data_IF_577567746114
#
_entry.id   IF_577567746114
#
_cell.length_a   1.000
_cell.length_b   1.000
_cell.length_c   1.000
_cell.angle_alpha   90.00
_cell.angle_beta   90.00
_cell.angle_gamma   90.00
#
_symmetry.space_group_name_H-M   'P 1'
#
loop_
_entity.id
_entity.type
_entity.pdbx_description
1 polymer ?
#
# COMPACT_ATOMS: atom_id res chain seq x y z
N UNK A 1 13.92 -67.82 -0.05
CA UNK A 1 13.03 -68.14 0.62
C UNK A 1 12.91 -67.60 2.10
N UNK A 2 12.57 -66.90 2.37
CA UNK A 2 12.95 -66.28 3.76
C UNK A 2 11.70 -65.68 4.50
N UNK A 3 11.44 -66.67 5.29
CA UNK A 3 9.36 -67.06 5.17
C UNK A 3 9.18 -65.45 6.71
N UNK A 4 8.01 -65.08 6.41
CA UNK A 4 7.74 -63.57 7.48
C UNK A 4 7.22 -64.59 8.53
N UNK A 5 7.62 -64.95 9.67
CA UNK A 5 6.67 -65.42 10.55
C UNK A 5 6.08 -64.20 11.64
N UNK A 6 4.85 -64.13 10.98
CA UNK A 6 3.71 -63.53 11.70
C UNK A 6 3.22 -63.87 13.59
N UNK A 7 3.64 -63.42 14.43
CA UNK A 7 3.33 -63.17 15.45
C UNK A 7 2.02 -62.68 15.93
N UNK A 8 1.04 -63.92 16.31
CA UNK A 8 -0.05 -63.03 16.87
C UNK A 8 -0.04 -62.58 18.43
N UNK A 9 -0.01 -61.51 18.74
CA UNK A 9 -0.44 -61.31 20.28
C UNK A 9 -0.24 -59.51 20.23
N UNK A 10 -1.82 -58.98 19.99
CA UNK A 10 -2.13 -57.82 19.95
C UNK A 10 -1.96 -57.13 20.64
N UNK A 11 -1.20 -56.34 20.93
CA UNK A 11 -1.33 -55.13 21.16
C UNK A 11 -1.05 -53.85 20.24
N UNK A 12 -1.86 -52.79 19.97
CA UNK A 12 -1.53 -51.87 18.68
C UNK A 12 -0.64 -51.01 19.74
N UNK A 13 0.34 -51.19 19.82
CA UNK A 13 1.40 -50.32 20.17
C UNK A 13 0.98 -48.84 19.71
N UNK A 14 0.34 -47.63 20.28
CA UNK A 14 0.21 -46.81 19.34
C UNK A 14 1.37 -45.95 19.09
N UNK A 15 2.41 -45.49 18.15
CA UNK A 15 3.66 -44.99 17.87
C UNK A 15 3.18 -43.54 17.46
N UNK A 16 3.44 -42.75 18.53
CA UNK A 16 3.00 -41.21 18.29
C UNK A 16 4.12 -40.64 17.19
N UNK A 17 3.77 -40.21 16.27
CA UNK A 17 4.72 -39.94 15.16
C UNK A 17 4.07 -38.24 14.72
N UNK A 18 3.40 -37.65 15.98
CA UNK A 18 3.72 -36.09 15.90
C UNK A 18 4.76 -35.46 15.84
N UNK A 19 6.05 -35.58 16.70
CA UNK A 19 6.77 -35.06 16.26
C UNK A 19 7.62 -35.18 14.42
N UNK A 20 7.12 -36.57 14.03
CA UNK A 20 7.74 -36.63 12.36
C UNK A 20 6.31 -34.96 11.61
N UNK A 21 5.07 -35.51 12.16
CA UNK A 21 4.43 -34.58 11.54
C UNK A 21 4.95 -33.06 11.61
N UNK A 22 5.14 -32.77 12.91
CA UNK A 22 5.70 -31.11 13.52
C UNK A 22 7.18 -30.71 12.40
N UNK A 23 7.94 -31.99 12.46
CA UNK A 23 8.89 -31.75 11.84
C UNK A 23 8.47 -31.71 10.36
N UNK A 24 7.82 -32.62 9.54
CA UNK A 24 7.26 -32.10 8.16
C UNK A 24 6.64 -30.61 7.94
N UNK A 25 5.66 -30.27 9.04
CA UNK A 25 5.25 -29.06 8.94
C UNK A 25 6.04 -28.00 9.19
N UNK A 26 7.07 -27.89 9.37
CA UNK A 26 8.34 -26.92 10.06
C UNK A 26 9.03 -26.74 8.81
N UNK A 27 9.69 -28.06 8.11
CA UNK A 27 10.26 -27.90 6.80
C UNK A 27 9.65 -27.17 5.26
N UNK A 28 8.67 -27.59 5.58
CA UNK A 28 7.79 -26.62 4.81
C UNK A 28 7.26 -25.24 4.69
N UNK A 29 6.78 -24.83 6.22
CA UNK A 29 6.85 -23.72 6.19
C UNK A 29 8.17 -22.29 6.12
N UNK A 30 9.22 -23.78 6.72
CA UNK A 30 10.62 -22.37 6.12
C UNK A 30 10.87 -22.64 4.90
N UNK A 31 10.76 -23.42 4.14
CA UNK A 31 10.72 -23.21 2.63
C UNK A 31 9.96 -22.32 2.31
N UNK A 32 8.40 -21.92 3.00
CA UNK A 32 7.58 -21.14 2.32
C UNK A 32 8.19 -19.88 3.04
N UNK A 33 8.56 -19.46 4.08
CA UNK A 33 9.43 -18.25 4.76
C UNK A 33 10.52 -17.71 3.62
N UNK A 34 11.62 -18.63 3.63
CA UNK A 34 12.48 -18.61 2.75
C UNK A 34 12.09 -18.01 1.25
N UNK A 35 11.11 -18.41 0.51
CA UNK A 35 10.76 -17.97 -1.01
C UNK A 35 10.16 -16.63 -0.51
N UNK A 36 9.13 -16.42 0.50
CA UNK A 36 8.64 -15.16 1.00
C UNK A 36 9.78 -14.06 0.97
N UNK A 37 10.51 -14.69 1.66
CA UNK A 37 12.23 -13.44 1.46
C UNK A 37 12.80 -13.10 0.95
N UNK A 38 12.64 -14.40 -0.37
CA UNK A 38 13.25 -14.12 -1.80
C UNK A 38 12.07 -12.89 -2.73
N UNK A 39 11.14 -13.22 -2.52
CA UNK A 39 10.34 -12.26 -3.12
C UNK A 39 10.47 -10.47 -3.17
N UNK A 40 10.31 -10.78 -1.62
CA UNK A 40 10.61 -9.01 -0.83
C UNK A 40 11.94 -8.86 -1.50
N UNK A 41 13.06 -9.64 -0.90
CA UNK A 41 14.34 -8.59 -1.87
C UNK A 41 14.26 -7.93 -2.90
N UNK A 42 13.69 -9.02 -4.09
CA UNK A 42 13.53 -8.91 -5.59
C UNK A 42 12.18 -8.02 -5.72
N UNK A 43 11.42 -7.64 -5.12
CA UNK A 43 10.35 -6.67 -5.13
C UNK A 43 11.20 -5.38 -4.49
N UNK A 44 11.84 -5.40 -3.75
CA UNK A 44 12.53 -4.06 -3.44
C UNK A 44 13.30 -3.70 -4.08
N UNK A 45 14.53 -4.51 -5.29
CA UNK A 45 14.91 -3.72 -6.44
C UNK A 45 14.38 -3.77 -7.22
N UNK A 46 13.02 -4.18 -7.43
CA UNK A 46 12.03 -4.18 -8.62
C UNK A 46 11.54 -2.38 -8.42
N UNK A 47 11.39 -2.05 -7.25
CA UNK A 47 10.85 -0.96 -6.67
C UNK A 47 11.91 0.11 -7.19
N UNK A 48 13.13 0.15 -6.80
CA UNK A 48 14.19 1.16 -6.60
C UNK A 48 14.67 1.18 -8.74
N UNK A 49 14.15 -0.05 -9.38
CA UNK A 49 14.22 0.38 -10.84
C UNK A 49 13.12 0.85 -11.56
N UNK A 50 12.07 0.36 -11.12
CA UNK A 50 10.68 1.01 -11.89
C UNK A 50 9.99 2.27 -10.97
N UNK A 51 10.21 2.54 -9.98
CA UNK A 51 9.29 3.29 -9.65
C UNK A 51 10.90 4.44 -9.02
N UNK A 52 12.08 5.01 -9.25
CA UNK A 52 12.87 5.73 -8.59
C UNK A 52 12.01 7.03 -7.76
N UNK A 53 12.53 7.23 -6.50
CA UNK A 53 11.65 7.87 -5.78
C UNK A 53 12.01 9.54 -6.43
N UNK A 54 11.33 10.07 -7.23
CA UNK A 54 11.92 11.69 -7.15
C UNK A 54 11.91 12.46 -5.92
N UNK A 55 12.73 13.01 -5.58
CA UNK A 55 13.11 13.69 -4.18
C UNK A 55 12.26 15.22 -5.06
N UNK A 56 11.37 15.27 -3.94
CA UNK A 56 10.83 16.99 -4.13
C UNK A 56 12.01 17.81 -3.90
N UNK A 57 11.91 18.70 -4.36
CA UNK A 57 12.98 19.79 -4.27
C UNK A 57 12.34 21.17 -3.53
N UNK A 58 12.67 20.44 -2.13
CA UNK A 58 12.67 21.31 -0.72
C UNK A 58 13.80 21.36 -0.66
N UNK A 59 14.38 22.79 -1.06
CA UNK A 59 15.97 23.66 -0.10
C UNK A 59 16.44 23.09 0.29
N UNK A 60 17.76 22.43 -0.10
CA UNK A 60 18.69 22.94 0.37
C UNK A 60 19.24 22.62 1.80
N UNK A 61 19.37 21.14 2.04
CA UNK A 61 19.98 20.50 3.10
C UNK A 61 20.91 19.60 2.61
N UNK A 62 22.20 20.27 2.77
CA UNK A 62 23.34 19.25 2.30
C UNK A 62 23.56 17.91 3.13
N UNK A 63 23.38 17.26 2.64
CA UNK A 63 23.32 15.74 2.88
C UNK A 63 24.27 14.79 1.97
N UNK A 64 25.34 14.28 2.35
CA UNK A 64 26.36 13.96 1.40
C UNK A 64 26.38 12.67 1.50
N UNK A 65 25.25 12.03 1.05
CA UNK A 65 25.16 10.95 0.80
C UNK A 65 25.13 10.44 -0.90
N UNK A 66 26.53 9.66 -1.32
CA UNK A 66 26.88 9.84 -2.86
C UNK A 66 26.65 8.47 -3.29
N UNK A 67 26.53 7.89 -2.53
CA UNK A 67 25.36 6.49 -3.06
C UNK A 67 24.31 6.36 -3.02
N UNK A 68 23.03 7.19 -2.24
CA UNK A 68 21.92 7.55 -2.82
C UNK A 68 21.88 8.80 -4.47
N UNK A 69 22.35 9.59 -4.76
CA UNK A 69 22.73 10.37 -5.68
C UNK A 69 22.92 9.53 -6.91
N UNK A 70 23.64 8.17 -6.57
CA UNK A 70 24.36 7.82 -7.79
C UNK A 70 23.73 6.92 -8.15
N UNK A 71 23.09 6.28 -7.03
CA UNK A 71 21.18 5.39 -7.59
C UNK A 71 20.37 5.93 -8.52
N UNK A 72 20.10 7.46 -7.75
CA UNK A 72 18.81 8.01 -8.69
C UNK A 72 19.05 8.49 -10.19
N UNK A 73 20.51 9.01 -10.14
CA UNK A 73 21.26 9.43 -11.08
C UNK A 73 21.40 8.25 -12.29
N UNK A 74 21.69 6.87 -12.14
CA UNK A 74 21.43 5.39 -12.72
C UNK A 74 20.35 5.28 -13.44
N UNK A 75 19.47 5.52 -12.53
CA UNK A 75 17.99 5.09 -12.45
C UNK A 75 17.68 6.10 -13.67
N UNK A 76 17.27 7.26 -13.72
CA UNK A 76 17.02 8.48 -14.99
C UNK A 76 17.63 7.82 -16.07
N UNK A 77 19.06 7.68 -16.43
CA UNK A 77 19.52 6.93 -17.40
C UNK A 77 19.51 5.63 -18.09
N UNK A 78 19.39 5.08 -16.98
CA UNK A 78 18.46 3.53 -17.19
C UNK A 78 17.15 3.12 -17.87
N UNK A 79 16.19 4.22 -16.91
CA UNK A 79 14.74 4.27 -17.84
C UNK A 79 14.98 4.87 -18.63
N UNK A 80 15.53 6.02 -19.74
CA UNK A 80 16.08 5.80 -20.94
C UNK A 80 16.51 4.97 -22.10
N UNK A 81 16.71 3.92 -21.74
CA UNK A 81 17.25 3.29 -22.51
C UNK A 81 16.11 1.85 -22.48
N UNK A 82 15.37 1.37 -23.07
CA UNK A 82 14.64 -0.06 -22.64
C UNK A 82 15.04 -0.66 -23.05
N UNK A 83 15.95 -1.23 -23.84
CA UNK A 83 16.93 -2.86 -23.67
C UNK A 83 17.77 -2.91 -22.60
N UNK A 84 18.26 -1.76 -21.81
CA UNK A 84 18.93 -1.07 -20.47
C UNK A 84 17.43 -2.27 -19.44
N UNK A 85 16.45 -1.75 -19.38
CA UNK A 85 15.76 -1.78 -18.31
C UNK A 85 15.45 -3.66 -18.34
N UNK A 86 15.29 -4.23 -19.44
CA UNK A 86 14.88 -5.72 -19.25
C UNK A 86 16.09 -6.62 -18.56
N UNK A 87 17.62 -5.65 -19.03
CA UNK A 87 18.62 -6.77 -18.67
C UNK A 87 18.59 -6.70 -17.27
N UNK A 88 18.36 -5.36 -16.70
CA UNK A 88 18.61 -5.22 -15.29
C UNK A 88 17.57 -5.96 -14.57
N UNK A 89 16.05 -6.18 -14.79
CA UNK A 89 15.19 -6.75 -14.73
C UNK A 89 15.70 -8.51 -14.66
N UNK A 90 16.28 -8.73 -15.52
CA UNK A 90 16.74 -10.20 -15.70
C UNK A 90 17.76 -10.68 -14.15
N UNK A 91 18.72 -9.06 -14.53
CA UNK A 91 19.72 -9.43 -13.59
C UNK A 91 19.23 -9.40 -11.74
N UNK A 92 18.11 -9.65 -11.49
CA UNK A 92 17.20 -9.53 -10.50
C UNK A 92 16.49 -10.85 -10.17
N UNK A 93 16.05 -11.65 -11.19
CA UNK A 93 15.46 -12.85 -10.94
C UNK A 93 15.71 -13.73 -12.55
N UNK A 94 16.50 -14.87 -13.18
CA UNK A 94 16.57 -15.81 -14.09
C UNK A 94 15.13 -15.77 -14.31
N UNK A 95 14.56 -15.30 -15.88
CA UNK A 95 13.28 -15.69 -16.26
C UNK A 95 13.95 -16.82 -16.83
N UNK A 96 12.51 -17.76 -17.22
CA UNK A 96 12.23 -18.74 -17.71
C UNK A 96 12.67 -18.71 -19.00
N UNK A 97 13.15 -19.79 -20.08
CA UNK A 97 12.91 -19.18 -21.64
C UNK A 97 11.89 -19.56 -21.70
N UNK A 98 11.10 -19.15 -23.08
CA UNK A 98 10.38 -18.71 -24.05
C UNK A 98 10.06 -20.37 -24.66
N UNK A 99 11.19 -21.12 -24.86
CA UNK A 99 11.61 -22.37 -25.69
C UNK A 99 11.22 -23.70 -24.24
N UNK A 100 11.36 -23.46 -22.95
CA UNK A 100 11.18 -23.90 -22.03
C UNK A 100 9.70 -24.42 -21.52
N UNK A 101 8.84 -23.95 -21.88
CA UNK A 101 7.35 -24.02 -21.52
C UNK A 101 6.16 -23.49 -22.22
N UNK A 102 5.71 -24.78 -23.11
CA UNK A 102 4.40 -24.72 -23.61
C UNK A 102 3.04 -24.47 -22.99
N UNK A 103 3.01 -24.18 -21.56
CA UNK A 103 2.17 -23.54 -20.92
C UNK A 103 2.37 -23.08 -19.57
N UNK A 104 1.01 -22.32 -19.46
CA UNK A 104 1.46 -21.33 -18.31
C UNK A 104 1.47 -21.85 -16.96
N UNK A 105 2.03 -21.24 -16.13
CA UNK A 105 2.85 -22.06 -15.05
C UNK A 105 1.56 -22.06 -13.81
N UNK A 106 0.28 -21.22 -14.46
CA UNK A 106 -0.45 -21.20 -13.29
C UNK A 106 -2.17 -22.46 -14.05
N UNK A 107 -1.96 -21.75 -15.14
CA UNK A 107 -3.37 -22.56 -15.30
C UNK A 107 -2.74 -23.68 -16.58
N UNK A 108 -2.44 -23.61 -16.35
CA UNK A 108 -1.58 -24.84 -17.54
C UNK A 108 -2.32 -24.81 -19.19
N UNK A 109 -2.99 -23.66 -19.50
CA UNK A 109 -3.70 -23.11 -20.69
C UNK A 109 -2.26 -23.10 -21.74
N UNK A 110 -2.24 -23.84 -23.19
CA UNK A 110 -1.22 -23.89 -23.74
C UNK A 110 -0.94 -22.28 -24.36
N UNK A 111 0.13 -21.76 -24.72
CA UNK A 111 0.37 -20.50 -25.12
C UNK A 111 0.39 -21.08 -26.97
N UNK A 112 -0.58 -19.29 -27.30
CA UNK A 112 -0.47 -19.63 -28.84
C UNK A 112 -0.54 -18.48 -29.15
N UNK A 113 -0.76 -17.97 -30.26
CA UNK A 113 -1.00 -16.37 -30.99
C UNK A 113 -1.86 -15.55 -30.00
N UNK A 114 -2.98 -16.45 -29.37
CA UNK A 114 -3.87 -15.44 -28.77
C UNK A 114 -4.16 -14.99 -27.47
N UNK A 115 -2.72 -16.27 -26.91
CA UNK A 115 -2.54 -16.62 -25.44
C UNK A 115 -0.77 -16.71 -25.27
N UNK A 116 -1.03 -15.22 -24.94
CA UNK A 116 0.58 -14.47 -24.86
C UNK A 116 1.48 -15.00 -24.00
N UNK A 117 2.59 -15.12 -24.54
CA UNK A 117 3.84 -15.49 -22.78
C UNK A 117 4.23 -14.02 -22.10
N UNK A 118 4.07 -14.37 -20.78
CA UNK A 118 4.49 -13.23 -20.10
C UNK A 118 5.30 -13.80 -19.06
N UNK A 119 6.44 -13.03 -18.53
CA UNK A 119 7.35 -13.65 -17.21
C UNK A 119 6.58 -12.77 -16.18
N UNK A 120 6.68 -13.69 -15.10
CA UNK A 120 6.80 -12.41 -13.86
C UNK A 120 7.81 -12.01 -13.17
N UNK A 121 7.78 -10.53 -13.45
CA UNK A 121 9.50 -9.95 -13.37
C UNK A 121 10.03 -10.25 -11.44
N UNK A 122 9.06 -10.85 -10.42
CA UNK A 122 9.68 -11.38 -9.00
C UNK A 122 9.64 -13.10 -9.53
N UNK A 123 9.22 -13.67 -9.86
CA UNK A 123 9.53 -15.23 -9.96
C UNK A 123 10.34 -15.69 -11.02
N UNK A 124 10.62 -15.35 -12.13
CA UNK A 124 10.76 -15.17 -13.84
C UNK A 124 9.89 -16.53 -14.36
N UNK A 125 8.96 -17.22 -13.93
CA UNK A 125 8.27 -18.00 -14.35
C UNK A 125 7.39 -17.61 -16.02
N UNK A 126 6.70 -18.16 -16.81
CA UNK A 126 6.11 -17.97 -17.96
C UNK A 126 4.92 -18.20 -17.69
N UNK A 127 3.60 -17.15 -17.39
CA UNK A 127 2.04 -17.07 -17.05
C UNK A 127 1.67 -16.62 -18.25
N UNK A 128 0.34 -16.47 -18.25
CA UNK A 128 -0.50 -16.13 -19.24
C UNK A 128 -1.45 -14.66 -18.32
N UNK A 129 -2.06 -13.84 -19.71
CA UNK A 129 -3.06 -12.77 -18.50
C UNK A 129 -4.57 -13.57 -18.49
N UNK A 130 -4.87 -14.67 -19.03
CA UNK A 130 -6.81 -15.04 -18.88
C UNK A 130 -7.07 -15.19 -17.13
N UNK A 131 -8.28 -14.39 -17.11
CA UNK A 131 -9.16 -14.38 -15.81
C UNK A 131 -8.94 -16.11 -15.73
N UNK A 132 -8.48 -16.46 -14.41
CA UNK A 132 -9.03 -17.97 -14.30
C UNK A 132 -10.59 -18.23 -14.23
N UNK A 133 -10.78 -19.67 -14.64
CA UNK A 133 -11.66 -20.36 -14.70
C UNK A 133 -12.87 -20.33 -13.14
N UNK A 134 -11.85 -20.40 -12.39
CA UNK A 134 -12.50 -20.49 -11.08
C UNK A 134 -12.64 -19.20 -9.99
N UNK A 135 -12.23 -18.37 -10.65
CA UNK A 135 -12.55 -16.75 -9.85
C UNK A 135 -12.27 -15.10 -11.04
N UNK A 136 -12.70 -14.33 -10.02
CA UNK A 136 -12.23 -12.83 -11.39
C UNK A 136 -10.39 -12.70 -11.01
N UNK A 137 -9.68 -13.55 -10.72
CA UNK A 137 -8.30 -13.29 -10.48
C UNK A 137 -7.63 -13.82 -11.74
N UNK A 138 -7.35 -12.79 -12.55
CA UNK A 138 -6.18 -13.08 -13.52
C UNK A 138 -4.73 -13.77 -13.38
N UNK A 139 -4.36 -14.73 -14.30
CA UNK A 139 -2.56 -15.29 -14.09
C UNK A 139 -1.82 -14.52 -13.47
N UNK A 140 -1.59 -13.12 -14.46
CA UNK A 140 -0.75 -11.68 -13.92
C UNK A 140 -1.84 -10.41 -14.16
N UNK A 141 -1.17 -9.64 -13.54
CA UNK A 141 -1.41 -8.63 -13.44
C UNK A 141 -0.73 -7.48 -13.18
N UNK A 142 -0.38 -6.20 -13.86
CA UNK A 142 0.53 -4.47 -13.61
C UNK A 142 0.48 -4.74 -12.03
N UNK A 143 1.38 -4.09 -11.69
CA UNK A 143 1.64 -3.67 -10.23
C UNK A 143 2.40 -2.24 -10.47
N UNK A 144 1.70 -1.33 -9.67
CA UNK A 144 2.22 0.00 -9.20
C UNK A 144 2.41 0.30 -7.97
N UNK A 145 3.98 0.65 -7.43
CA UNK A 145 4.16 0.71 -6.03
C UNK A 145 3.81 2.45 -6.15
N UNK A 146 3.27 2.95 -5.42
CA UNK A 146 3.33 4.53 -4.99
C UNK A 146 3.84 4.45 -3.26
N UNK A 147 5.00 5.51 -3.29
CA UNK A 147 5.08 6.16 -1.90
C UNK A 147 4.03 7.29 -1.71
N UNK A 148 4.10 6.78 0.00
CA UNK A 148 2.95 7.95 0.68
C UNK A 148 4.23 8.67 1.86
N UNK A 149 4.49 10.17 1.42
CA UNK A 149 5.58 10.82 2.20
C UNK A 149 4.94 10.85 3.37
N UNK A 150 3.78 10.56 3.72
CA UNK A 150 3.30 10.75 5.10
C UNK A 150 3.72 9.97 5.99
N UNK A 151 2.98 8.40 5.43
CA UNK A 151 2.99 7.93 6.36
C UNK A 151 4.62 6.60 5.88
N UNK A 152 5.68 7.41 5.13
CA UNK A 152 6.88 7.16 5.01
C UNK A 152 7.08 5.20 4.16
N UNK A 153 5.89 5.00 3.51
CA UNK A 153 5.73 3.56 3.01
C UNK A 153 4.84 3.76 1.84
N UNK A 154 5.75 2.24 0.92
CA UNK A 154 5.25 1.70 -0.31
C UNK A 154 4.02 1.42 -0.04
N UNK A 155 3.08 1.61 -1.03
CA UNK A 155 1.59 1.19 -1.50
C UNK A 155 1.89 0.51 -2.40
N UNK A 156 1.14 -0.84 -2.85
CA UNK A 156 1.05 -1.92 -4.15
C UNK A 156 -0.32 -1.47 -4.33
N UNK A 157 -0.11 -1.19 -5.53
CA UNK A 157 -1.77 -0.77 -6.17
C UNK A 157 -1.75 -1.99 -7.45
N UNK A 158 -3.05 -2.75 -7.67
CA UNK A 158 -2.84 -3.52 -8.77
C UNK A 158 -3.52 -2.58 -9.99
N UNK A 159 -3.19 -2.62 -11.36
CA UNK A 159 -3.65 -1.91 -12.16
C UNK A 159 -4.50 -3.08 -13.04
N UNK A 160 -6.29 -2.51 -13.21
CA UNK A 160 -6.95 -3.13 -13.62
C UNK A 160 -6.70 -2.67 -15.63
N UNK A 161 -6.04 -3.46 -16.22
CA UNK A 161 -6.06 -3.17 -17.70
C UNK A 161 -6.74 -4.20 -17.87
N UNK A 162 -7.70 -3.47 -18.39
CA UNK A 162 -8.74 -4.69 -19.90
C UNK A 162 -7.92 -3.76 -20.74
N UNK A 163 -7.10 -2.66 -21.03
CA UNK A 163 -6.98 -2.06 -22.71
C UNK A 163 -5.43 -2.58 -23.17
N UNK A 164 -4.50 -3.62 -22.18
CA UNK A 164 -3.55 -3.73 -23.14
C UNK A 164 -3.42 -4.92 -23.78
N UNK A 165 -4.69 -5.87 -24.25
CA UNK A 165 -4.53 -6.56 -25.38
C UNK A 165 -4.69 -5.73 -26.91
N UNK A 166 -4.64 -4.71 -27.15
CA UNK A 166 -4.93 -4.45 -28.28
C UNK A 166 -3.59 -3.11 -28.34
N UNK A 167 -2.72 -2.86 -29.20
CA UNK A 167 -2.04 -2.05 -29.77
C UNK A 167 -2.50 -0.94 -30.49
N UNK A 168 -3.98 -0.51 -29.52
CA UNK A 168 -4.36 0.85 -30.47
C UNK A 168 -5.23 1.34 -29.97
N UNK A 169 -4.87 2.73 -29.60
CA UNK A 169 -5.59 3.86 -28.34
C UNK A 169 -7.03 3.87 -28.10
N UNK A 170 -7.52 4.06 -27.40
CA UNK A 170 -7.99 5.98 -27.39
C UNK A 170 -7.82 6.23 -25.70
N UNK A 171 -6.98 7.73 -25.35
CA UNK A 171 -7.49 8.08 -24.75
C UNK A 171 -8.74 8.56 -24.28
N UNK A 172 -9.26 8.70 -22.94
CA UNK A 172 -9.96 9.18 -22.34
C UNK A 172 -9.55 9.84 -21.05
N UNK A 173 -9.59 10.83 -20.39
CA UNK A 173 -10.00 11.35 -19.18
C UNK A 173 -10.59 11.06 -17.98
N UNK A 174 -10.56 10.08 -17.19
CA UNK A 174 -11.33 10.11 -15.91
C UNK A 174 -11.56 10.92 -14.73
N UNK A 175 -12.12 12.08 -14.88
CA UNK A 175 -12.28 13.54 -14.03
C UNK A 175 -12.40 12.73 -12.73
N UNK A 176 -11.62 13.40 -12.06
CA UNK A 176 -12.45 13.24 -10.42
C UNK A 176 -12.77 14.69 -10.14
N UNK A 177 -13.95 14.27 -9.50
CA UNK A 177 -15.24 15.40 -9.43
C UNK A 177 -14.52 16.74 -8.20
N UNK A 178 -13.29 16.63 -7.74
CA UNK A 178 -12.33 18.08 -6.90
C UNK A 178 -11.96 19.37 -7.76
N UNK A 179 -11.99 18.92 -8.52
CA UNK A 179 -11.55 20.50 -9.06
C UNK A 179 -12.38 21.75 -9.96
N UNK A 180 -13.72 21.35 -9.62
CA UNK A 180 -14.93 21.35 -10.56
C UNK A 180 -15.09 23.12 -9.06
N UNK A 181 -14.95 22.97 -7.99
CA UNK A 181 -15.38 24.24 -6.97
C UNK A 181 -14.84 25.50 -6.77
N UNK A 182 -13.39 25.15 -7.21
CA UNK A 182 -12.41 26.56 -6.65
C UNK A 182 -11.68 26.98 -8.05
N UNK A 183 -11.73 27.61 -8.59
CA UNK A 183 -11.19 28.70 -9.56
C UNK A 183 -12.21 29.66 -10.44
N UNK A 184 -11.56 31.09 -9.82
CA UNK A 184 -12.59 31.76 -10.63
C UNK A 184 -11.82 32.63 -12.34
N UNK A 185 -12.27 32.64 -13.33
CA UNK A 185 -12.14 32.71 -14.73
C UNK A 185 -10.75 33.49 -14.92
N UNK A 186 -9.65 32.71 -15.25
CA UNK A 186 -8.51 33.06 -15.99
C UNK A 186 -8.07 32.33 -17.17
N UNK A 187 -7.76 32.54 -18.25
CA UNK A 187 -7.80 31.95 -19.40
C UNK A 187 -6.52 30.74 -19.62
N UNK A 188 -6.86 29.40 -20.05
CA UNK A 188 -6.07 28.42 -19.93
C UNK A 188 -5.10 28.74 -21.22
N UNK A 189 -4.22 28.84 -21.57
CA UNK A 189 -3.03 28.66 -22.75
C UNK A 189 -2.59 27.22 -22.57
N UNK A 190 -2.76 26.70 -23.78
CA UNK A 190 -2.28 24.85 -24.15
C UNK A 190 -1.03 24.67 -23.49
N UNK A 191 -0.74 24.07 -22.53
CA UNK A 191 0.55 23.63 -22.13
C UNK A 191 0.05 22.02 -22.27
N UNK A 192 0.78 21.61 -23.55
CA UNK A 192 1.31 20.08 -23.85
C UNK A 192 1.41 19.14 -22.28
N UNK A 193 0.72 18.63 -22.02
CA UNK A 193 0.81 17.51 -20.39
C UNK A 193 1.14 16.24 -21.82
N UNK A 194 2.15 16.37 -21.95
CA UNK A 194 2.63 15.03 -22.08
C UNK A 194 2.33 13.77 -21.16
N UNK A 195 0.93 13.32 -21.15
CA UNK A 195 0.28 12.16 -20.30
C UNK A 195 1.07 10.79 -20.51
N UNK A 196 2.83 10.54 -19.94
CA UNK A 196 3.52 9.05 -20.19
C UNK A 196 2.46 8.12 -19.41
N UNK A 197 1.99 7.10 -20.15
CA UNK A 197 1.53 5.95 -19.81
C UNK A 197 2.25 5.34 -18.56
N UNK A 198 2.02 4.99 -17.32
CA UNK A 198 2.14 4.80 -15.90
C UNK A 198 2.96 3.90 -16.18
N UNK A 199 4.11 2.95 -16.09
CA UNK A 199 4.67 1.96 -16.91
C UNK A 199 4.24 0.76 -15.16
N UNK A 200 3.58 0.11 -15.16
CA UNK A 200 3.78 -1.10 -13.99
C UNK A 200 4.70 -2.34 -14.24
N UNK A 201 4.95 -3.07 -12.92
CA UNK A 201 5.58 -3.96 -12.91
C UNK A 201 4.73 -5.46 -13.14
N UNK A 202 4.65 -5.96 -14.41
CA UNK A 202 4.52 -7.59 -14.33
C UNK A 202 4.66 -8.60 -13.16
N UNK A 203 3.35 -8.84 -12.62
CA UNK A 203 3.77 -10.35 -11.26
C UNK A 203 2.58 -11.30 -11.87
N UNK A 204 3.04 -12.43 -11.42
CA UNK A 204 1.79 -13.39 -11.19
C UNK A 204 1.18 -13.42 -10.58
N UNK A 205 0.04 -14.15 -10.49
CA UNK A 205 -1.30 -14.41 -9.36
C UNK A 205 -0.59 -14.71 -7.41
N UNK A 206 0.26 -15.90 -7.80
CA UNK A 206 1.00 -16.44 -6.76
C UNK A 206 1.87 -15.25 -6.26
N UNK A 207 2.75 -14.26 -6.73
CA UNK A 207 3.86 -13.63 -6.04
C UNK A 207 3.06 -12.20 -5.59
N UNK A 208 2.16 -12.08 -6.49
CA UNK A 208 1.29 -11.04 -6.13
C UNK A 208 0.13 -11.45 -4.87
N UNK A 209 0.12 -12.87 -4.36
CA UNK A 209 -0.61 -12.88 -2.96
C UNK A 209 0.55 -12.63 -2.24
N UNK A 210 1.53 -13.08 -2.52
CA UNK A 210 2.75 -13.18 -1.09
C UNK A 210 2.61 -11.88 -0.97
N UNK A 211 3.11 -10.93 -2.14
CA UNK A 211 3.13 -9.55 -1.54
C UNK A 211 2.08 -8.70 -0.85
N UNK A 212 0.90 -8.93 -1.37
CA UNK A 212 -0.18 -8.20 -1.03
C UNK A 212 -0.59 -8.67 0.63
N UNK A 213 -0.25 -10.05 0.82
CA UNK A 213 -0.15 -10.32 1.61
C UNK A 213 0.45 -10.32 3.12
N UNK A 214 1.62 -10.11 2.73
CA UNK A 214 3.49 -9.39 3.25
C UNK A 214 2.79 -7.65 3.74
N UNK A 215 2.57 -7.00 2.60
CA UNK A 215 1.82 -5.75 2.49
C UNK A 215 0.92 -5.34 3.90
N UNK A 216 -0.18 -6.63 3.91
CA UNK A 216 -0.89 -6.04 4.78
C UNK A 216 -0.45 -6.45 6.52
N UNK A 217 0.64 -7.47 6.64
CA UNK A 217 0.72 -7.83 7.55
C UNK A 217 1.73 -6.70 8.23
N UNK A 218 2.55 -5.88 7.13
CA UNK A 218 3.51 -4.40 7.62
C UNK A 218 3.17 -3.44 7.80
N UNK A 219 1.81 -3.01 6.94
CA UNK A 219 1.54 -1.80 6.87
C UNK A 219 -0.21 -2.15 7.47
N UNK A 220 -0.25 -1.70 8.63
CA UNK A 220 -1.77 -1.90 9.49
C UNK A 220 -2.68 -1.00 8.17
N UNK A 221 -3.79 -1.34 8.21
CA UNK A 221 -4.43 -1.05 7.03
C UNK A 221 -5.03 0.83 7.43
N UNK A 222 -5.10 1.50 6.63
CA UNK A 222 -5.45 2.83 7.13
C UNK A 222 -6.80 2.88 7.46
N UNK A 223 -6.65 3.29 9.28
CA UNK A 223 -8.00 3.88 9.77
C UNK A 223 -8.64 4.10 9.13
N UNK A 224 -10.07 3.58 9.01
CA UNK A 224 -10.88 4.21 7.96
C UNK A 224 -11.20 5.61 8.72
N UNK A 225 -11.36 6.43 7.71
CA UNK A 225 -11.83 8.01 7.70
C UNK A 225 -12.48 8.90 8.80
N UNK A 226 -13.73 7.79 8.84
CA UNK A 226 -14.68 8.04 10.07
C UNK A 226 -13.84 7.76 11.42
N UNK A 227 -13.18 7.37 11.67
CA UNK A 227 -12.12 7.10 13.29
C UNK A 227 -11.51 8.57 13.04
N UNK A 228 -10.86 9.06 12.12
CA UNK A 228 -10.28 10.40 12.01
C UNK A 228 -11.03 11.91 12.54
N UNK A 229 -12.39 11.52 12.00
CA UNK A 229 -13.79 12.25 12.05
C UNK A 229 -14.01 12.09 13.30
N UNK A 230 -14.21 11.04 14.16
CA UNK A 230 -14.67 10.78 15.47
C UNK A 230 -13.40 11.46 16.06
N UNK A 231 -12.25 11.19 15.92
CA UNK A 231 -10.86 11.83 16.87
C UNK A 231 -11.51 13.32 17.25
N UNK A 232 -11.61 13.71 15.89
CA UNK A 232 -11.94 15.59 15.94
C UNK A 232 -13.32 15.88 16.79
N UNK A 233 -14.41 14.86 16.91
CA UNK A 233 -15.51 14.99 17.45
C UNK A 233 -15.38 15.02 19.13
N UNK A 234 -14.80 14.17 19.68
CA UNK A 234 -14.54 13.37 20.77
C UNK A 234 -13.47 14.98 21.27
N UNK A 235 -12.80 15.50 20.77
CA UNK A 235 -11.56 16.88 20.72
C UNK A 235 -12.82 17.81 20.92
N UNK A 236 -13.55 18.14 20.04
CA UNK A 236 -14.64 18.90 20.17
C UNK A 236 -15.94 19.00 21.52
N UNK A 237 -15.99 17.97 21.66
CA UNK A 237 -16.80 17.30 22.96
C UNK A 237 -15.76 17.60 24.16
N UNK A 238 -14.45 17.18 24.63
CA UNK A 238 -13.79 17.63 25.59
C UNK A 238 -13.22 19.41 25.94
N UNK A 239 -13.86 20.28 24.71
CA UNK A 239 -13.31 21.03 24.58
C UNK A 239 -14.38 22.02 25.44
N UNK A 240 -16.15 21.64 25.06
CA UNK A 240 -17.15 22.05 25.41
C UNK A 240 -17.47 21.53 26.81
N UNK A 241 -17.18 20.28 27.38
CA UNK A 241 -17.09 20.42 28.82
C UNK A 241 -16.07 20.87 29.69
N UNK A 242 -14.96 21.07 29.10
CA UNK A 242 -13.95 21.97 29.46
C UNK A 242 -14.82 23.46 29.63
N UNK A 243 -15.16 23.80 28.65
CA UNK A 243 -15.45 25.66 28.42
C UNK A 243 -17.08 25.86 29.14
N UNK A 244 -17.80 24.42 29.29
CA UNK A 244 -18.66 24.45 30.17
C UNK A 244 -18.49 24.16 32.13
N UNK A 245 -17.24 23.61 32.12
CA UNK A 245 -16.98 23.68 33.69
C UNK A 245 -16.65 24.96 33.69
N UNK A 246 -15.28 26.22 32.92
CA UNK A 246 -14.86 27.56 33.42
C UNK A 246 -15.98 28.22 33.39
N UNK A 247 -17.34 28.12 32.53
CA UNK A 247 -18.41 29.11 32.82
C UNK A 247 -19.18 28.88 34.15
N UNK A 248 -19.20 27.50 34.47
CA UNK A 248 -20.46 27.24 36.12
C UNK A 248 -18.98 28.18 36.52
N UNK A 249 -17.95 27.97 36.84
CA UNK A 249 -16.97 28.27 38.14
C UNK A 249 -17.20 30.04 37.49
N UNK A 250 -16.99 30.75 36.46
CA UNK A 250 -17.07 32.40 36.56
C UNK A 250 -18.49 32.33 37.21
N UNK A 251 -19.39 31.55 36.77
CA UNK A 251 -20.88 31.98 37.29
C UNK A 251 -21.51 32.29 38.54
N UNK A 252 -20.45 30.78 39.64
CA UNK A 252 -20.05 30.66 40.83
C UNK A 252 -19.05 31.78 41.50
N UNK A 253 -18.23 32.07 41.15
CA UNK A 253 -17.49 33.27 41.76
C UNK A 253 -17.89 34.53 41.23
N UNK A 254 -19.33 34.99 40.42
CA UNK A 254 -20.04 36.26 39.92
C UNK A 254 -21.13 36.25 41.14
N UNK A 255 -21.41 35.10 41.62
CA UNK A 255 -22.39 34.78 42.78
C UNK A 255 -22.66 34.78 44.14
N UNK A 256 -21.12 34.86 44.76
CA UNK A 256 -20.69 34.96 46.16
C UNK A 256 -20.11 36.16 45.82
N UNK A 257 -20.48 37.41 46.02
CA UNK A 257 -19.96 38.74 46.30
C UNK A 257 -19.60 39.20 47.85
N UNK A 258 -19.22 38.04 48.83
CA UNK A 258 -19.31 38.07 50.15
C UNK A 258 -18.03 37.78 50.55
N UNK A 259 -17.28 38.64 51.55
CA UNK A 259 -15.24 38.36 52.29
C UNK A 259 -14.63 38.44 51.55
N UNK A 260 -14.16 39.48 50.77
CA UNK A 260 -12.93 40.27 50.89
C UNK A 260 -12.81 41.13 49.75
N UNK A 261 -12.11 42.59 50.17
CA UNK A 261 -12.46 43.71 49.07
C UNK A 261 -11.77 43.88 47.95
N UNK A 262 -12.71 43.53 46.82
CA UNK A 262 -12.29 44.54 45.50
C UNK A 262 -13.73 44.62 44.49
N UNK A 263 -13.70 45.11 44.17
CA UNK A 263 -15.09 45.32 42.62
C UNK A 263 -14.54 44.50 41.77
N UNK A 264 -15.83 43.83 41.46
CA UNK A 264 -15.83 42.46 39.88
C UNK A 264 -14.53 43.62 38.82
N UNK A 265 -13.44 43.31 38.52
CA UNK A 265 -13.03 44.32 37.32
C UNK A 265 -13.78 44.32 36.23
N UNK A 266 -13.66 45.22 35.44
CA UNK A 266 -14.78 44.95 33.90
C UNK A 266 -13.97 43.61 33.26
N UNK A 267 -13.47 42.59 33.71
CA UNK A 267 -13.04 41.70 32.90
C UNK A 267 -13.48 40.66 33.16
N UNK A 268 -14.76 40.31 33.93
CA UNK A 268 -15.37 39.18 34.06
C UNK A 268 -16.21 39.03 33.80
N UNK A 269 -17.50 40.39 33.15
CA UNK A 269 -18.78 39.88 32.22
C UNK A 269 -18.26 39.96 30.95
N UNK A 270 -16.48 40.56 30.38
CA UNK A 270 -15.98 40.00 29.32
C UNK A 270 -15.87 38.79 28.91
N UNK A 271 -15.03 37.91 30.05
CA UNK A 271 -14.95 36.28 30.16
C UNK A 271 -16.04 35.62 29.62
N UNK A 272 -17.22 35.97 30.39
CA UNK A 272 -17.87 35.43 30.40
C UNK A 272 -18.85 35.29 28.87
N UNK A 273 -18.91 36.32 28.59
CA UNK A 273 -19.41 37.01 26.85
C UNK A 273 -18.34 35.89 25.83
N UNK A 274 -16.92 36.16 26.48
CA UNK A 274 -16.28 35.04 25.72
C UNK A 274 -16.15 33.87 25.62
N UNK A 275 -17.00 33.13 26.80
CA UNK A 275 -16.83 31.73 26.61
C UNK A 275 -17.82 31.26 26.15
N UNK A 276 -19.15 32.54 26.67
CA UNK A 276 -20.25 32.07 26.15
C UNK A 276 -20.26 31.73 24.65
N UNK A 277 -20.22 32.67 23.88
CA UNK A 277 -19.54 32.78 22.14
C UNK A 277 -18.69 31.46 21.70
N UNK A 278 -17.84 30.92 22.75
CA UNK A 278 -17.17 29.91 22.29
C UNK A 278 -17.92 28.94 22.30
N UNK A 279 -18.72 28.74 23.31
CA UNK A 279 -19.50 27.52 23.32
C UNK A 279 -20.95 27.28 22.26
N UNK A 280 -21.53 28.49 22.32
CA UNK A 280 -22.53 28.74 21.06
C UNK A 280 -21.79 28.14 19.53
N UNK A 281 -20.32 28.76 19.12
CA UNK A 281 -19.62 28.23 18.53
C UNK A 281 -19.36 27.00 18.00
N UNK A 282 -19.12 25.80 19.28
CA UNK A 282 -18.28 24.78 19.16
C UNK A 282 -20.13 23.87 18.81
N UNK A 283 -21.19 23.97 19.67
CA UNK A 283 -21.79 23.91 19.48
C UNK A 283 -22.87 23.65 18.26
N UNK A 284 -22.57 24.97 17.16
CA UNK A 284 -23.49 25.16 15.87
C UNK A 284 -22.66 24.49 15.13
N UNK A 285 -20.82 24.03 15.20
CA UNK A 285 -20.48 22.97 14.17
C UNK A 285 -21.24 21.58 14.32
N UNK A 286 -22.08 20.94 14.92
CA UNK A 286 -23.47 19.97 15.08
C UNK A 286 -24.47 20.27 14.64
#
# INVERSE_FOLDING_TARGET
MTGTHWSSSGYITHCDRTDQLVAARRTRQEAKRLEEARLQKRLEKLILLHFPHQPQNTTTTTTNNLSQKLLTISSELLAARPGSLRAHEQAIVRWQDDTSAGDCTLCHTPFDLRIRKHHCRLCGQLVCFKPHSAGPRRCSSLIRVDWDPLLHRNTIRVLDDDSHQTGLLPDRPGASIRHLIAAPLHNPSPSSSTTTPTKGVRVCAHCLAVVLRRQAMTCPPKPPEYLALYSSLKQVQEEIERAIGEFQEALAGAKHPGSTETPPGPSTPLKLLSIRRKLLSNLALF
#
